data_IF_979231685110
#
_entry.id   IF_979231685110
#
_cell.length_a   1.000
_cell.length_b   1.000
_cell.length_c   1.000
_cell.angle_alpha   90.00
_cell.angle_beta   90.00
_cell.angle_gamma   90.00
#
_symmetry.space_group_name_H-M   'P 1'
#
loop_
_entity.id
_entity.type
_entity.pdbx_description
1 polymer ?
#
# COMPACT_ATOMS: atom_id res chain seq x y z
N UNK A 1 7.20 3.06 -1.55
CA UNK A 1 8.37 2.21 -1.74
C UNK A 1 8.70 2.99 -3.60
N UNK A 2 9.18 3.84 -3.83
CA UNK A 2 10.53 4.61 -4.31
C UNK A 2 10.80 3.21 -5.54
N UNK A 3 11.44 3.65 -5.97
CA UNK A 3 12.23 2.57 -7.46
C UNK A 3 12.95 1.13 -6.78
N UNK A 4 12.06 0.16 -6.74
CA UNK A 4 12.93 -1.24 -6.20
C UNK A 4 13.96 -1.63 -7.12
N UNK A 5 15.00 -1.06 -6.99
CA UNK A 5 16.43 -1.73 -7.33
C UNK A 5 16.69 -3.19 -7.00
N UNK A 6 15.98 -3.83 -5.80
CA UNK A 6 15.91 -5.19 -5.61
C UNK A 6 14.84 -5.63 -4.94
N UNK A 7 14.40 -6.54 -5.14
CA UNK A 7 13.18 -7.35 -5.00
C UNK A 7 13.64 -8.80 -4.20
N UNK A 8 13.43 -9.13 -3.01
CA UNK A 8 13.57 -10.21 -2.21
C UNK A 8 12.68 -11.05 -1.60
N UNK A 9 12.28 -12.35 -1.89
CA UNK A 9 11.51 -13.23 -1.83
C UNK A 9 11.64 -13.63 -0.15
N UNK A 10 10.98 -14.07 0.93
CA UNK A 10 10.83 -14.72 2.24
C UNK A 10 11.12 -15.92 1.74
N UNK A 11 11.93 -16.81 2.18
CA UNK A 11 12.28 -18.64 2.41
C UNK A 11 11.40 -19.15 2.39
N UNK A 12 10.91 -17.88 3.67
CA UNK A 12 9.79 -19.18 5.02
C UNK A 12 8.12 -19.36 4.34
N UNK A 13 8.09 -17.89 3.73
CA UNK A 13 6.32 -17.82 3.63
C UNK A 13 6.25 -18.47 2.14
N UNK A 14 7.14 -18.96 1.46
CA UNK A 14 6.86 -19.62 0.15
C UNK A 14 5.43 -21.16 0.49
N UNK A 15 5.11 -20.71 1.71
CA UNK A 15 3.81 -21.61 2.18
C UNK A 15 2.55 -21.58 1.00
N UNK A 16 1.76 -22.69 1.25
CA UNK A 16 0.52 -21.91 0.25
C UNK A 16 -0.69 -21.11 0.61
N UNK A 17 -0.63 -20.78 2.10
CA UNK A 17 -1.50 -19.32 2.31
C UNK A 17 -0.97 -18.10 2.83
N UNK A 18 0.70 -18.10 2.22
CA UNK A 18 1.13 -16.65 2.35
C UNK A 18 2.34 -16.20 1.09
N UNK A 19 2.12 -17.21 -0.46
CA UNK A 19 2.88 -17.54 -1.21
C UNK A 19 3.51 -16.09 -1.85
N UNK A 20 2.68 -15.06 -1.35
CA UNK A 20 3.24 -13.56 -1.67
C UNK A 20 3.64 -12.87 -1.34
N UNK A 21 4.48 -12.96 -0.20
CA UNK A 21 5.10 -12.27 0.86
C UNK A 21 6.62 -11.72 0.81
N UNK A 22 7.00 -10.13 0.16
CA UNK A 22 7.90 -9.85 -0.31
C UNK A 22 8.76 -9.26 1.34
N UNK A 23 10.30 -9.79 1.11
CA UNK A 23 11.20 -9.61 2.28
C UNK A 23 11.57 -8.12 2.05
N UNK A 24 11.40 -7.23 0.91
CA UNK A 24 12.10 -6.07 0.95
C UNK A 24 11.79 -5.82 -0.95
N UNK A 25 11.59 -4.04 -0.95
CA UNK A 25 11.45 -3.42 -2.36
C UNK A 25 12.44 -2.01 -1.94
N UNK A 26 14.01 -2.50 -2.46
CA UNK A 26 14.83 -1.37 -2.05
C UNK A 26 14.42 -0.18 -3.11
N UNK A 27 14.37 1.03 -2.87
CA UNK A 27 14.34 2.05 -3.81
C UNK A 27 15.53 2.73 -4.12
N UNK A 28 15.22 3.47 -5.47
CA UNK A 28 16.76 4.19 -6.27
C UNK A 28 16.52 5.82 -5.55
N UNK A 29 15.61 6.40 -5.05
CA UNK A 29 15.51 7.67 -4.54
C UNK A 29 14.37 7.99 -3.51
N UNK A 30 14.97 8.72 -2.69
CA UNK A 30 14.02 9.36 -1.44
C UNK A 30 12.57 9.75 -1.85
N UNK A 31 11.86 9.52 -1.27
CA UNK A 31 10.39 10.04 -1.29
C UNK A 31 9.87 11.16 -0.07
N UNK A 32 9.74 12.23 -0.73
CA UNK A 32 8.22 13.04 0.01
C UNK A 32 7.00 12.87 -0.41
N UNK A 33 6.19 13.02 0.16
CA UNK A 33 4.61 12.84 -0.24
C UNK A 33 4.10 11.13 0.22
N UNK A 34 3.18 11.40 1.56
CA UNK A 34 1.62 10.34 1.46
C UNK A 34 0.75 10.91 0.60
N UNK A 35 -0.09 10.37 -0.39
CA UNK A 35 -1.50 10.83 -0.34
C UNK A 35 -2.68 10.09 0.21
N UNK A 36 -3.67 10.95 0.31
CA UNK A 36 -5.08 10.65 1.02
C UNK A 36 -5.64 10.11 -0.22
N UNK A 37 -6.36 9.04 0.02
CA UNK A 37 -7.55 8.28 -0.85
C UNK A 37 -9.09 7.78 -0.08
N UNK A 38 -9.74 7.52 -0.63
CA UNK A 38 -11.08 6.86 0.06
C UNK A 38 -11.94 8.62 1.00
N UNK A 39 -13.05 8.26 2.05
CA UNK A 39 -13.54 9.26 2.56
C UNK A 39 -14.52 9.84 2.46
N UNK A 40 -14.78 9.10 0.92
CA UNK A 40 -15.91 10.08 0.56
C UNK A 40 -17.39 9.63 1.08
N UNK A 41 -18.42 10.17 0.16
CA UNK A 41 -19.76 9.95 0.62
C UNK A 41 -20.41 8.19 0.29
N UNK A 42 -19.07 7.62 -0.80
CA UNK A 42 -19.31 5.97 -0.74
C UNK A 42 -18.62 5.43 0.76
N UNK A 43 -18.13 5.79 1.08
CA UNK A 43 -17.39 5.48 2.43
C UNK A 43 -16.38 4.62 2.33
N UNK A 44 -15.75 4.24 0.79
CA UNK A 44 -14.93 3.46 0.58
C UNK A 44 -13.13 3.71 1.51
N UNK A 45 -12.92 2.74 1.74
CA UNK A 45 -11.44 2.94 2.73
C UNK A 45 -10.82 1.51 2.09
N UNK A 46 -9.42 1.58 2.38
CA UNK A 46 -8.41 0.18 2.35
C UNK A 46 -8.94 -0.07 4.31
N UNK A 47 -8.38 -1.19 4.52
CA UNK A 47 -8.28 -1.95 5.83
C UNK A 47 -7.63 -2.43 6.36
N UNK A 48 -7.95 -3.09 7.76
CA UNK A 48 -6.88 -4.24 8.59
C UNK A 48 -6.28 -5.13 7.30
N UNK A 49 -5.35 -5.55 7.16
CA UNK A 49 -4.96 -6.68 6.20
C UNK A 49 -4.44 -6.06 4.70
N UNK A 50 -4.73 -5.12 4.51
CA UNK A 50 -4.28 -4.46 2.74
C UNK A 50 -3.03 -3.71 2.97
N UNK A 51 -2.41 -3.74 4.05
CA UNK A 51 -1.31 -2.92 4.21
C UNK A 51 -0.29 -3.37 3.40
N UNK A 52 0.53 -2.76 2.69
CA UNK A 52 1.53 -3.23 1.80
C UNK A 52 1.06 -3.32 0.60
N UNK A 53 -0.64 -3.44 -0.09
CA UNK A 53 -1.26 -3.76 -1.20
C UNK A 53 -1.29 -2.40 -1.85
N UNK A 54 -1.57 -2.47 -3.36
CA UNK A 54 -0.86 -1.73 -4.02
C UNK A 54 -2.58 -0.79 -4.74
N UNK A 55 -2.12 0.87 -4.77
CA UNK A 55 -3.05 1.57 -4.84
C UNK A 55 -2.17 1.93 -6.57
N UNK A 56 -3.49 1.35 -7.55
CA UNK A 56 -3.50 1.94 -8.95
C UNK A 56 -4.54 2.49 -9.51
N UNK A 57 -4.33 3.76 -10.01
CA UNK A 57 -4.62 4.41 -11.29
C UNK A 57 -4.34 4.31 -12.38
N UNK A 58 -5.36 4.33 -13.33
CA UNK A 58 -5.01 4.01 -14.77
C UNK A 58 -3.90 2.91 -15.10
N UNK A 59 -4.11 1.87 -14.50
CA UNK A 59 -3.34 0.73 -14.52
C UNK A 59 -1.69 0.82 -14.25
N UNK A 60 -1.30 2.53 -13.53
CA UNK A 60 -0.15 2.28 -13.33
C UNK A 60 -0.28 2.37 -11.24
N UNK A 61 1.15 1.81 -10.20
CA UNK A 61 1.16 1.54 -9.03
C UNK A 61 1.11 3.33 -8.71
N UNK A 62 0.36 3.85 -8.22
CA UNK A 62 0.33 5.28 -7.34
C UNK A 62 0.89 4.87 -6.29
N UNK A 63 0.02 4.11 -5.65
CA UNK A 63 0.70 3.74 -3.84
C UNK A 63 0.88 2.49 -3.62
N UNK A 64 1.57 2.57 -1.95
CA UNK A 64 0.65 1.53 -1.32
C UNK A 64 0.03 1.72 -0.14
N UNK A 65 -1.09 0.88 -0.26
CA UNK A 65 -1.92 0.94 1.51
C UNK A 65 -0.48 1.29 2.71
N UNK A 66 -0.75 2.47 3.65
CA UNK A 66 0.07 2.48 4.41
C UNK A 66 -0.97 2.35 6.03
N UNK A 67 -1.58 3.40 6.00
CA UNK A 67 -2.32 3.40 7.36
C UNK A 67 -3.31 4.53 6.86
N UNK A 68 -4.71 3.88 8.26
CA UNK A 68 -5.39 5.02 8.22
C UNK A 68 -6.32 5.19 10.06
N UNK A 69 -7.73 4.77 9.84
CA UNK A 69 -7.98 4.95 11.61
C UNK A 69 -7.84 3.45 11.91
N UNK A 70 -8.28 3.24 13.04
CA UNK A 70 -8.94 1.93 13.91
C UNK A 70 -9.60 1.37 12.83
N UNK A 71 -11.07 2.22 12.34
CA UNK A 71 -12.09 1.96 11.77
C UNK A 71 -12.16 2.19 10.36
N UNK A 72 -12.37 1.57 9.80
CA UNK A 72 -12.27 1.99 8.03
C UNK A 72 -13.57 2.20 7.53
N UNK A 73 -13.47 2.75 6.39
CA UNK A 73 -15.09 3.70 5.58
C UNK A 73 -15.83 4.48 6.33
N UNK A 74 -14.95 5.47 7.62
CA UNK A 74 -15.48 6.50 8.06
C UNK A 74 -15.82 7.47 6.99
N UNK A 75 -17.16 8.32 7.00
CA UNK A 75 -17.55 9.28 6.06
C UNK A 75 -16.66 10.31 6.50
N UNK A 76 -15.96 11.17 5.57
CA UNK A 76 -14.87 11.78 5.47
C UNK A 76 -13.80 11.75 6.03
N UNK A 77 -13.00 10.74 6.30
CA UNK A 77 -12.07 10.08 6.95
C UNK A 77 -11.39 9.43 5.89
N UNK A 78 -10.23 9.89 5.08
CA UNK A 78 -9.40 8.93 4.21
C UNK A 78 -8.35 8.31 4.47
N UNK A 79 -8.09 7.38 3.69
CA UNK A 79 -6.54 5.80 4.17
C UNK A 79 -5.62 6.83 4.06
N UNK A 80 -4.28 6.99 4.09
CA UNK A 80 -3.19 7.12 3.61
C UNK A 80 -2.36 6.32 3.21
N UNK A 81 -1.67 6.56 1.89
CA UNK A 81 -0.75 5.74 1.22
C UNK A 81 0.63 6.51 1.09
N UNK A 82 1.20 5.00 0.93
CA UNK A 82 2.73 5.62 0.09
C UNK A 82 2.55 6.31 -0.98
N UNK A 83 2.83 7.59 -1.28
CA UNK A 83 3.03 7.80 -2.91
C UNK A 83 4.43 7.12 -3.41
N UNK A 84 4.23 7.05 -5.05
CA UNK A 84 5.28 6.22 -5.49
C UNK A 84 5.31 7.50 -6.78
N UNK A 85 4.96 8.51 -6.86
CA UNK A 85 4.83 9.06 -7.97
C UNK A 85 5.92 10.53 -7.44
#
# INVERSE_FOLDING_TARGET
MMEANLSIQHPEYNKPFYANDLMLIKLKESVSHMFCAGGGHDQKDSCKGDSGGPVVCKGHLQGLVSFGQAQCGQPYVPGVYTNLC
#
